data_IF_452013066341
#
_entry.id   IF_452013066341
#
_cell.length_a   1.000
_cell.length_b   1.000
_cell.length_c   1.000
_cell.angle_alpha   90.00
_cell.angle_beta   90.00
_cell.angle_gamma   90.00
#
_symmetry.space_group_name_H-M   'P 1'
#
loop_
_entity.id
_entity.type
_entity.pdbx_description
1 polymer ?
#
# COMPACT_ATOMS: atom_id res chain seq x y z
N UNK A 1 -73.85 -22.69 -25.21
CA UNK A 1 -72.94 -22.35 -25.83
C UNK A 1 -72.16 -21.02 -26.34
N UNK A 2 -73.04 -19.75 -26.19
CA UNK A 2 -71.87 -18.63 -26.09
C UNK A 2 -71.40 -18.51 -25.02
N UNK A 3 -72.23 -18.67 -23.75
CA UNK A 3 -71.75 -18.26 -22.28
C UNK A 3 -70.36 -19.28 -21.60
N UNK A 4 -70.76 -20.18 -22.10
CA UNK A 4 -69.28 -21.50 -21.97
C UNK A 4 -68.21 -20.97 -22.77
N UNK A 5 -68.22 -20.49 -23.57
CA UNK A 5 -67.09 -20.07 -24.58
C UNK A 5 -66.55 -19.05 -24.07
N UNK A 6 -67.63 -17.99 -23.46
CA UNK A 6 -67.20 -16.87 -22.89
C UNK A 6 -66.18 -17.18 -21.41
N UNK A 7 -66.77 -17.62 -20.51
CA UNK A 7 -66.05 -18.44 -19.52
C UNK A 7 -64.92 -19.18 -19.72
N UNK A 8 -64.98 -20.05 -20.87
CA UNK A 8 -63.51 -20.76 -21.19
C UNK A 8 -62.58 -19.60 -21.47
N UNK A 9 -62.80 -18.49 -22.15
CA UNK A 9 -61.87 -17.59 -22.79
C UNK A 9 -61.34 -16.56 -21.60
N UNK A 10 -62.19 -16.66 -20.90
CA UNK A 10 -61.71 -15.89 -19.85
C UNK A 10 -61.02 -16.63 -18.85
N UNK A 11 -60.84 -17.78 -18.29
CA UNK A 11 -60.14 -18.80 -18.03
C UNK A 11 -58.69 -18.70 -18.14
N UNK A 12 -58.85 -18.78 -20.15
CA UNK A 12 -57.45 -19.02 -20.55
C UNK A 12 -56.70 -17.74 -20.16
N UNK A 13 -57.43 -16.55 -20.12
CA UNK A 13 -56.75 -14.97 -19.87
C UNK A 13 -55.84 -15.04 -18.45
N UNK A 14 -57.31 -15.72 -17.76
CA UNK A 14 -56.14 -15.73 -16.12
C UNK A 14 -54.89 -16.39 -16.16
N UNK A 15 -55.22 -17.55 -16.67
CA UNK A 15 -54.34 -18.23 -16.93
C UNK A 15 -52.63 -18.08 -17.37
N UNK A 16 -53.26 -17.16 -18.71
CA UNK A 16 -51.75 -16.47 -19.21
C UNK A 16 -51.38 -15.22 -18.30
N UNK A 17 -52.13 -15.04 -17.59
CA UNK A 17 -51.65 -13.24 -16.93
C UNK A 17 -51.04 -13.96 -15.89
N UNK A 18 -51.07 -15.50 -15.13
CA UNK A 18 -50.92 -15.72 -13.42
C UNK A 18 -49.40 -16.25 -14.31
N UNK A 19 -49.32 -16.72 -15.60
CA UNK A 19 -47.73 -17.35 -15.89
C UNK A 19 -46.93 -16.49 -16.16
N UNK A 20 -47.62 -15.31 -16.97
CA UNK A 20 -46.55 -14.20 -16.83
C UNK A 20 -46.04 -13.31 -15.57
N UNK A 21 -47.13 -13.15 -14.79
CA UNK A 21 -46.72 -12.63 -13.55
C UNK A 21 -45.53 -13.79 -12.68
N UNK A 22 -45.82 -14.78 -12.66
CA UNK A 22 -44.38 -15.91 -12.52
C UNK A 22 -43.08 -15.63 -12.52
N UNK A 23 -43.45 -15.37 -14.27
CA UNK A 23 -41.73 -15.11 -14.82
C UNK A 23 -41.01 -14.13 -14.33
N UNK A 24 -42.24 -13.11 -14.30
CA UNK A 24 -41.51 -11.81 -14.31
C UNK A 24 -41.07 -11.71 -12.84
N UNK A 25 -41.57 -12.13 -11.92
CA UNK A 25 -41.18 -12.64 -10.12
C UNK A 25 -40.08 -13.50 -10.24
N UNK A 26 -39.76 -13.87 -11.35
CA UNK A 26 -38.94 -14.97 -11.17
C UNK A 26 -37.75 -14.50 -11.46
N UNK A 27 -38.13 -13.81 -12.76
CA UNK A 27 -36.83 -12.75 -13.60
C UNK A 27 -36.13 -11.56 -12.63
N UNK A 28 -37.18 -11.04 -11.70
CA UNK A 28 -36.57 -9.81 -11.11
C UNK A 28 -35.87 -10.52 -9.56
N UNK A 29 -36.50 -11.59 -9.13
CA UNK A 29 -35.55 -12.50 -8.18
C UNK A 29 -34.17 -12.74 -8.26
N UNK A 30 -34.59 -13.51 -9.58
CA UNK A 30 -32.86 -13.79 -10.32
C UNK A 30 -32.24 -12.99 -10.65
N UNK A 31 -32.31 -11.63 -10.61
CA UNK A 31 -32.01 -10.15 -11.32
C UNK A 31 -31.51 -9.48 -9.85
N UNK A 32 -31.93 -9.58 -9.02
CA UNK A 32 -31.87 -8.86 -7.55
C UNK A 32 -30.34 -9.73 -7.03
N UNK A 33 -30.56 -11.31 -7.28
CA UNK A 33 -29.44 -12.10 -6.31
C UNK A 33 -28.48 -11.93 -7.79
N UNK A 34 -28.05 -11.68 -8.68
CA UNK A 34 -26.99 -11.65 -9.50
C UNK A 34 -26.68 -10.28 -9.11
N UNK A 35 -27.15 -9.15 -9.00
CA UNK A 35 -26.80 -7.85 -8.31
C UNK A 35 -25.71 -7.71 -7.18
N UNK A 36 -27.17 -8.36 -6.36
CA UNK A 36 -26.51 -8.53 -5.13
C UNK A 36 -25.02 -9.41 -4.75
N UNK A 37 -24.71 -10.35 -5.42
CA UNK A 37 -23.84 -11.34 -5.54
C UNK A 37 -22.80 -10.35 -6.09
N UNK A 38 -22.77 -9.45 -7.51
CA UNK A 38 -22.02 -8.73 -7.73
C UNK A 38 -21.25 -7.74 -7.04
N UNK A 39 -22.06 -7.23 -6.29
CA UNK A 39 -21.79 -5.98 -4.75
C UNK A 39 -20.77 -6.27 -4.12
N UNK A 40 -21.05 -7.72 -3.50
CA UNK A 40 -20.30 -8.47 -2.89
C UNK A 40 -18.88 -8.80 -3.63
N UNK A 41 -18.56 -9.49 -4.72
CA UNK A 41 -17.42 -9.61 -5.15
C UNK A 41 -16.76 -8.18 -5.85
N UNK A 42 -17.24 -6.97 -5.66
CA UNK A 42 -16.67 -6.03 -5.59
C UNK A 42 -16.02 -5.74 -4.44
N UNK A 43 -17.16 -5.82 -3.74
CA UNK A 43 -16.28 -4.90 -2.58
C UNK A 43 -15.01 -6.11 -1.40
N UNK A 44 -15.34 -7.46 -1.92
CA UNK A 44 -14.09 -8.81 -1.86
C UNK A 44 -12.75 -8.09 -2.76
N UNK A 45 -13.09 -7.44 -3.66
CA UNK A 45 -11.65 -7.28 -5.02
C UNK A 45 -11.83 -5.80 -4.29
N UNK A 46 -12.55 -5.21 -3.73
CA UNK A 46 -11.67 -3.69 -3.40
C UNK A 46 -11.19 -3.86 -1.48
N UNK A 47 -11.68 -4.33 -1.34
CA UNK A 47 -10.77 -5.02 0.49
C UNK A 47 -9.66 -5.50 0.26
N UNK A 48 -9.44 -6.54 -0.72
CA UNK A 48 -8.19 -7.55 -1.42
C UNK A 48 -7.40 -6.79 -1.83
N UNK A 49 -7.46 -5.58 -2.13
CA UNK A 49 -6.49 -4.86 -3.24
C UNK A 49 -5.95 -3.85 -2.13
N UNK A 50 -7.10 -3.36 -1.22
CA UNK A 50 -6.41 -2.21 -0.36
C UNK A 50 -5.56 -3.00 0.44
N UNK A 51 -5.41 -4.46 0.94
CA UNK A 51 -5.14 -5.20 2.42
C UNK A 51 -3.64 -5.38 1.40
N UNK A 52 -3.80 -5.73 -0.09
CA UNK A 52 -2.17 -6.36 -0.75
C UNK A 52 -1.46 -4.93 -0.64
N UNK A 53 -2.35 -3.63 -1.11
CA UNK A 53 -1.05 -2.51 -1.17
C UNK A 53 -0.79 -2.15 0.34
N UNK A 54 -1.72 -1.98 1.59
CA UNK A 54 -1.28 -2.29 3.07
C UNK A 54 0.24 -3.00 3.17
N UNK A 55 0.38 -4.09 2.76
CA UNK A 55 0.81 -4.86 3.26
C UNK A 55 2.51 -5.03 2.24
N UNK A 56 2.73 -4.20 1.21
CA UNK A 56 3.62 -4.11 0.37
C UNK A 56 3.91 -3.01 1.18
N UNK A 57 3.57 -2.02 1.34
CA UNK A 57 4.00 -0.57 2.29
C UNK A 57 4.42 -1.14 3.61
N UNK A 58 4.14 -2.25 4.14
CA UNK A 58 4.36 -2.26 5.43
C UNK A 58 5.62 -3.21 5.22
N UNK A 59 6.38 -4.25 4.54
CA UNK A 59 7.09 -4.97 3.75
C UNK A 59 8.08 -3.61 3.12
N UNK A 60 8.10 -2.80 2.75
CA UNK A 60 8.85 -1.74 2.15
C UNK A 60 9.31 -1.22 3.48
N UNK A 61 8.32 -0.44 4.44
CA UNK A 61 8.92 -0.12 6.04
C UNK A 61 9.74 -0.37 6.34
N UNK A 62 9.23 -2.02 6.81
CA UNK A 62 10.19 -3.51 7.54
C UNK A 62 11.44 -2.67 6.40
N UNK A 63 11.65 -3.06 5.50
CA UNK A 63 13.30 -3.00 4.66
C UNK A 63 14.09 -1.96 5.24
N UNK A 64 13.27 -0.91 4.66
CA UNK A 64 13.96 0.62 5.09
C UNK A 64 14.14 0.60 6.53
N UNK A 65 13.29 0.43 7.67
CA UNK A 65 14.15 0.36 9.22
C UNK A 65 15.06 -0.73 9.47
N UNK A 66 15.08 -1.84 8.51
CA UNK A 66 16.10 -2.83 9.21
C UNK A 66 17.45 -2.37 8.24
N UNK A 67 17.29 -1.88 7.64
CA UNK A 67 18.46 -0.60 6.82
C UNK A 67 19.05 0.19 8.06
N UNK A 68 17.63 1.02 8.26
CA UNK A 68 18.39 2.20 8.92
C UNK A 68 19.01 1.51 10.04
N UNK A 69 18.11 0.44 11.18
CA UNK A 69 18.96 -0.13 12.19
C UNK A 69 19.99 -0.70 12.24
N UNK A 70 20.33 -1.21 11.10
CA UNK A 70 22.07 -1.34 10.90
C UNK A 70 22.79 -0.47 10.68
N UNK A 71 22.79 0.46 9.37
CA UNK A 71 23.55 1.67 10.24
C UNK A 71 23.87 2.49 11.11
N UNK A 72 22.70 2.32 12.13
CA UNK A 72 22.89 3.05 13.55
C UNK A 72 23.52 2.22 14.05
N UNK A 73 23.69 0.91 14.20
CA UNK A 73 24.30 -0.39 14.60
C UNK A 73 25.90 0.00 14.28
N UNK A 74 26.60 0.41 13.17
CA UNK A 74 27.51 0.25 12.39
C UNK A 74 28.34 1.53 12.71
N UNK A 75 27.01 3.09 12.78
CA UNK A 75 27.81 4.10 13.11
C UNK A 75 27.92 4.24 14.69
N UNK A 76 27.65 3.47 15.46
CA UNK A 76 27.91 3.32 17.40
C UNK A 76 28.86 2.50 17.67
N UNK A 77 29.58 1.45 16.62
CA UNK A 77 30.83 0.52 16.75
C UNK A 77 31.58 1.49 16.49
N UNK A 78 31.36 2.35 15.46
CA UNK A 78 32.31 3.08 14.32
C UNK A 78 32.92 4.07 15.31
N UNK A 79 31.89 4.69 16.41
CA UNK A 79 32.22 6.37 17.09
C UNK A 79 32.68 5.52 18.35
N UNK A 80 32.68 4.12 19.07
CA UNK A 80 33.09 3.51 19.95
C UNK A 80 34.86 3.95 19.76
N UNK A 81 35.53 2.80 18.59
CA UNK A 81 36.16 3.19 18.19
C UNK A 81 36.89 4.43 17.61
N UNK A 82 36.21 5.12 17.03
CA UNK A 82 37.26 6.82 17.24
C UNK A 82 36.97 7.49 18.45
N UNK A 83 35.92 7.16 19.66
CA UNK A 83 36.12 8.03 20.77
C UNK A 83 37.49 7.05 21.92
N UNK A 84 37.68 6.22 21.49
CA UNK A 84 38.98 5.29 22.43
C UNK A 84 40.14 6.47 21.98
N UNK A 85 40.46 6.78 23.58
CA UNK A 85 41.74 7.16 23.74
C UNK A 85 42.82 6.51 23.29
N UNK A 86 44.02 7.27 22.53
CA UNK A 86 45.11 6.33 22.31
C UNK A 86 46.08 6.25 23.61
N UNK A 87 46.11 7.21 24.47
CA UNK A 87 46.97 7.45 25.21
C UNK A 87 46.47 6.49 26.53
N UNK A 88 45.03 5.31 26.66
CA UNK A 88 45.16 5.13 27.38
C UNK A 88 45.42 3.52 27.00
N UNK A 89 46.06 3.12 25.74
CA UNK A 89 45.97 1.61 25.07
C UNK A 89 47.97 1.55 25.51
N UNK A 90 48.05 0.60 26.72
CA UNK A 90 49.61 0.50 26.95
C UNK A 90 50.37 -0.42 25.83
N UNK A 91 49.71 -1.25 24.96
CA UNK A 91 50.30 -1.76 24.00
C UNK A 91 50.32 -1.31 22.76
N UNK A 92 51.72 -1.46 22.21
CA UNK A 92 51.68 0.09 20.88
C UNK A 92 51.39 -0.86 19.55
N UNK A 93 51.60 -2.09 19.79
CA UNK A 93 50.63 -2.26 18.09
C UNK A 93 48.91 -2.22 18.11
N UNK A 94 48.49 -3.06 19.47
CA UNK A 94 47.10 -2.77 19.25
C UNK A 94 46.43 -0.89 19.50
N UNK A 95 47.40 -0.22 20.16
CA UNK A 95 47.39 1.83 19.80
C UNK A 95 47.43 2.01 18.07
N UNK A 96 48.35 1.65 17.59
CA UNK A 96 48.32 1.13 15.83
C UNK A 96 47.13 1.37 15.40
N UNK A 97 46.89 0.02 15.36
CA UNK A 97 45.61 -0.26 14.84
C UNK A 97 44.50 0.17 15.32
N UNK A 98 44.44 0.84 16.09
CA UNK A 98 43.54 1.63 16.61
C UNK A 98 43.51 2.47 16.04
N UNK A 99 44.42 3.91 15.81
CA UNK A 99 44.86 4.71 15.03
C UNK A 99 44.51 4.51 14.23
N UNK A 100 44.75 3.57 12.89
CA UNK A 100 44.46 2.88 11.52
C UNK A 100 43.14 2.79 11.59
N UNK A 101 42.44 2.01 12.18
CA UNK A 101 40.86 2.15 11.88
C UNK A 101 40.09 3.91 12.13
N UNK A 102 40.78 4.36 13.17
CA UNK A 102 40.35 5.74 13.54
C UNK A 102 40.12 6.70 11.75
N UNK A 103 41.34 6.67 11.46
CA UNK A 103 41.36 7.14 9.96
C UNK A 103 41.06 6.92 8.91
N UNK A 104 40.38 5.22 9.31
CA UNK A 104 40.05 4.59 8.04
C UNK A 104 38.22 4.91 8.35
N UNK A 105 38.48 5.19 9.30
CA UNK A 105 36.84 5.52 9.56
C UNK A 105 36.48 7.18 9.40
N UNK A 106 37.23 8.15 9.43
CA UNK A 106 37.21 9.17 9.17
C UNK A 106 37.40 9.80 7.67
N UNK A 107 37.98 8.79 7.02
CA UNK A 107 37.89 8.81 5.82
C UNK A 107 36.89 8.30 4.91
N UNK A 108 36.46 6.76 5.61
CA UNK A 108 34.85 6.72 4.93
C UNK A 108 33.68 7.75 4.56
N UNK A 109 33.54 8.45 6.35
CA UNK A 109 32.69 9.26 6.18
C UNK A 109 32.85 10.50 5.28
N UNK A 110 34.21 10.87 5.21
CA UNK A 110 34.21 12.25 4.37
C UNK A 110 33.58 11.69 2.59
N UNK A 111 34.23 10.27 2.54
CA UNK A 111 33.52 10.15 1.48
C UNK A 111 31.85 10.01 1.18
N UNK A 112 31.26 9.33 1.78
CA UNK A 112 30.45 9.03 2.01
C UNK A 112 29.02 10.63 2.48
N UNK A 113 29.72 11.80 2.81
CA UNK A 113 29.16 13.35 3.01
C UNK A 113 29.40 13.55 1.22
N UNK A 114 30.28 13.18 0.23
CA UNK A 114 30.85 14.05 -0.75
C UNK A 114 29.64 13.66 -1.64
N UNK A 115 28.97 12.10 -1.33
CA UNK A 115 27.78 11.57 -2.17
C UNK A 115 26.55 13.10 -1.94
N UNK A 116 26.10 12.97 -3.03
CA UNK A 116 24.90 14.10 -3.63
C UNK A 116 23.89 12.62 -2.96
N UNK A 117 22.73 13.49 -2.20
CA UNK A 117 21.76 12.46 -1.68
C UNK A 117 21.01 11.85 -2.43
N UNK A 118 21.04 10.84 -2.72
CA UNK A 118 20.26 9.98 -3.79
C UNK A 118 18.88 10.01 -2.87
N UNK A 119 18.57 10.94 -3.07
CA UNK A 119 16.95 10.68 -2.90
C UNK A 119 16.05 9.85 -3.60
N UNK A 120 15.58 8.85 -2.36
CA UNK A 120 14.66 7.78 -3.31
C UNK A 120 13.57 8.09 -3.90
N UNK A 121 13.35 7.98 -5.21
CA UNK A 121 12.62 8.46 -5.68
C UNK A 121 11.17 8.97 -5.66
N UNK A 122 10.75 8.48 -4.35
CA UNK A 122 9.64 8.13 -3.41
C UNK A 122 8.91 9.72 -3.19
N UNK A 123 10.16 10.41 -3.12
CA UNK A 123 9.38 11.64 -2.22
C UNK A 123 9.36 12.65 -3.55
N UNK A 124 9.16 12.30 -5.00
CA UNK A 124 8.48 12.89 -6.23
C UNK A 124 7.36 12.54 -6.22
N UNK A 125 6.33 11.58 -6.14
CA UNK A 125 5.23 11.06 -5.99
C UNK A 125 4.42 11.64 -5.35
N UNK A 126 5.07 12.25 -4.02
CA UNK A 126 3.77 13.24 -3.07
C UNK A 126 3.56 14.51 -3.03
N UNK A 127 4.85 15.03 -4.02
CA UNK A 127 5.13 16.97 -3.93
C UNK A 127 5.01 17.16 -5.59
N UNK A 128 4.59 16.25 -6.38
CA UNK A 128 4.69 16.59 -7.68
C UNK A 128 3.52 17.51 -8.20
N UNK A 129 2.48 17.81 -7.56
CA UNK A 129 0.92 17.91 -7.92
C UNK A 129 1.38 19.80 -6.97
N UNK A 130 1.89 19.89 -6.15
CA UNK A 130 2.15 21.32 -5.59
C UNK A 130 2.38 22.75 -6.76
N UNK A 131 3.35 22.06 -7.75
CA UNK A 131 3.70 23.16 -8.41
C UNK A 131 3.56 23.63 -10.02
N UNK A 132 1.38 23.06 -10.28
CA UNK A 132 1.39 23.02 -11.48
C UNK A 132 0.10 23.96 -11.32
N UNK A 133 -0.14 25.19 -11.76
CA UNK A 133 -1.17 26.32 -12.17
C UNK A 133 -3.10 25.61 -11.94
N UNK A 134 -2.98 26.24 -11.12
CA UNK A 134 -4.76 25.97 -10.68
C UNK A 134 -5.00 26.67 -9.78
N UNK A 135 -5.47 28.61 -9.89
CA UNK A 135 -6.02 29.00 -9.34
C UNK A 135 -7.16 28.63 -8.65
N UNK A 136 -7.72 28.12 -7.51
CA UNK A 136 -8.87 27.96 -6.64
C UNK A 136 -8.40 27.08 -5.14
N UNK A 137 -7.90 28.50 -4.58
CA UNK A 137 -7.96 28.24 -2.99
C UNK A 137 -9.05 28.70 -2.55
N UNK A 138 -10.06 28.70 -1.78
CA UNK A 138 -11.50 29.23 -1.10
C UNK A 138 -10.94 30.40 -0.83
N UNK A 139 -11.68 32.07 -0.32
CA UNK A 139 -11.96 33.04 0.20
C UNK A 139 -12.22 32.88 1.38
N UNK A 140 -11.53 33.23 2.66
CA UNK A 140 -11.87 33.49 3.78
C UNK A 140 -12.21 34.93 3.85
#
# INVERSE_FOLDING_TARGET
>A
MMEDRIHHNVRLDQKKTKLKRKLAEGNSSSVDNLVSSNEKILYFLKESTSSRDKGFEMAQLRVQNQAKKLALKEMQEENKILLTSLDSIANSTTREFIRSEQERIIKKRTEDQQQPPVAPEIYGKYFGDIGSRGSNLPEY
#
